data_IF_843194341964
#
_entry.id   IF_843194341964
#
_cell.length_a   1.000
_cell.length_b   1.000
_cell.length_c   1.000
_cell.angle_alpha   90.00
_cell.angle_beta   90.00
_cell.angle_gamma   90.00
#
_symmetry.space_group_name_H-M   'P 1'
#
loop_
_entity.id
_entity.type
_entity.pdbx_description
1 polymer ?
#
# COMPACT_ATOMS: atom_id res chain seq x y z
N UNK A 1 -3.15 20.28 8.02
CA UNK A 1 -3.55 19.21 7.41
C UNK A 1 -4.64 18.04 7.44
N UNK A 2 -5.39 17.47 6.70
CA UNK A 2 -6.47 16.78 7.23
C UNK A 2 -6.34 15.36 8.40
N UNK A 3 -5.17 15.07 8.65
CA UNK A 3 -5.05 14.10 9.71
C UNK A 3 -4.75 14.32 10.29
N UNK A 4 -3.84 15.85 10.98
CA UNK A 4 -3.54 16.47 12.28
C UNK A 4 -4.85 16.80 13.06
N UNK A 5 -6.07 17.00 12.39
CA UNK A 5 -6.97 17.63 12.90
C UNK A 5 -8.02 16.35 13.22
N UNK A 6 -7.62 15.58 13.07
CA UNK A 6 -8.47 13.72 13.27
C UNK A 6 -7.32 13.49 14.72
N UNK A 7 -6.24 13.58 14.89
CA UNK A 7 -4.98 12.87 15.28
C UNK A 7 -4.30 13.79 16.78
N UNK A 8 -4.61 13.42 18.00
CA UNK A 8 -3.64 14.31 19.11
C UNK A 8 -2.22 14.50 18.80
N UNK A 9 -1.97 15.95 19.11
CA UNK A 9 -0.67 16.84 18.99
C UNK A 9 0.49 15.25 19.48
N UNK A 10 0.25 14.47 20.14
CA UNK A 10 1.56 13.48 21.29
C UNK A 10 1.96 12.38 19.65
N UNK A 11 0.90 11.76 18.99
CA UNK A 11 0.79 11.25 18.06
C UNK A 11 1.37 11.18 16.77
N UNK A 12 1.64 12.68 16.06
CA UNK A 12 1.77 13.29 14.89
C UNK A 12 3.38 12.81 14.47
N UNK A 13 4.02 12.51 15.20
CA UNK A 13 5.84 12.53 15.05
C UNK A 13 5.54 10.94 15.22
N UNK A 14 5.37 10.08 15.89
CA UNK A 14 5.02 8.31 16.03
C UNK A 14 4.27 7.56 14.77
N UNK A 15 2.82 8.56 14.28
CA UNK A 15 2.21 7.41 13.87
C UNK A 15 3.10 7.76 11.73
N UNK A 16 3.93 8.71 11.35
CA UNK A 16 4.60 8.78 10.41
C UNK A 16 5.23 7.80 9.62
N UNK A 17 6.62 7.02 11.02
CA UNK A 17 7.08 5.88 10.61
C UNK A 17 6.02 4.70 10.28
N UNK A 18 4.96 4.50 11.19
CA UNK A 18 3.77 3.45 10.89
C UNK A 18 3.28 3.39 9.34
N UNK A 19 2.85 4.64 8.98
CA UNK A 19 2.27 4.98 7.73
C UNK A 19 2.91 4.66 6.26
N UNK A 20 4.62 5.50 6.92
CA UNK A 20 5.56 5.20 5.77
C UNK A 20 5.87 3.94 5.63
N UNK A 21 6.35 3.31 6.81
CA UNK A 21 6.60 1.54 6.90
C UNK A 21 5.53 0.71 6.35
N UNK A 22 3.88 1.00 6.64
CA UNK A 22 3.37 0.60 5.76
C UNK A 22 3.14 0.39 4.45
N UNK A 23 3.33 1.98 3.81
CA UNK A 23 3.22 1.79 2.68
C UNK A 23 4.61 1.15 1.77
N UNK A 24 5.32 1.07 2.55
CA UNK A 24 6.65 0.28 1.63
C UNK A 24 6.68 -1.02 1.67
N UNK A 25 6.08 -1.53 2.57
CA UNK A 25 6.14 -3.02 2.87
C UNK A 25 4.84 -3.80 2.65
N UNK A 26 3.58 -3.58 3.07
CA UNK A 26 2.19 -4.01 2.65
C UNK A 26 1.47 -2.87 1.69
N UNK A 27 0.96 -1.71 1.94
CA UNK A 27 0.38 -1.13 0.64
C UNK A 27 1.19 -0.51 -0.08
N UNK A 28 2.00 -1.41 -0.87
CA UNK A 28 2.88 -0.77 -1.97
C UNK A 28 2.05 -0.17 -3.39
N UNK A 29 2.66 0.97 -4.14
CA UNK A 29 2.16 1.55 -5.16
C UNK A 29 1.92 0.71 -6.36
N UNK A 30 2.51 -0.79 -6.50
CA UNK A 30 2.90 -1.75 -7.86
C UNK A 30 2.66 -3.07 -6.48
N UNK A 31 1.48 -3.79 -7.02
CA UNK A 31 1.00 -4.74 -6.03
C UNK A 31 1.09 -5.24 -4.78
N UNK A 32 0.27 -4.48 -3.95
CA UNK A 32 -0.24 -3.96 -2.70
C UNK A 32 -0.76 -6.07 -2.11
N UNK A 33 0.14 -6.09 -0.79
CA UNK A 33 -0.35 -7.33 -0.58
C UNK A 33 -1.79 -7.50 0.04
N UNK A 34 -2.75 -7.47 -0.03
CA UNK A 34 -3.96 -6.85 0.34
C UNK A 34 -4.10 -8.33 0.89
N UNK A 35 -3.88 -9.32 0.82
CA UNK A 35 -3.85 -11.19 1.41
C UNK A 35 -3.38 -11.19 2.85
N UNK A 36 -2.71 -10.16 3.35
CA UNK A 36 -1.54 -10.17 4.70
C UNK A 36 -2.23 -9.07 5.06
N UNK A 37 -3.06 -8.08 4.96
CA UNK A 37 -3.00 -6.60 4.93
C UNK A 37 -4.73 -6.54 5.92
N UNK A 38 -4.04 -6.12 7.27
CA UNK A 38 -5.23 -6.32 8.32
C UNK A 38 -6.71 -5.36 8.09
N UNK A 39 -6.41 -4.44 7.63
CA UNK A 39 -7.82 -3.36 7.07
C UNK A 39 -7.89 -4.12 5.65
N UNK A 40 -8.17 -5.12 5.08
CA UNK A 40 -8.75 -5.44 3.87
C UNK A 40 -10.15 -5.33 4.09
N UNK A 41 -11.30 -6.04 4.58
CA UNK A 41 -11.91 -5.94 5.18
C UNK A 41 -12.91 -4.86 5.15
N UNK A 42 -12.14 -3.49 5.57
CA UNK A 42 -12.84 -2.04 4.62
C UNK A 42 -12.25 -1.16 4.24
N UNK A 43 -10.93 -1.71 3.47
CA UNK A 43 -10.54 -0.92 2.38
C UNK A 43 -11.28 -1.11 1.57
N UNK A 44 -11.32 0.12 0.81
CA UNK A 44 -12.28 0.39 -0.27
C UNK A 44 -11.42 0.06 -1.81
N UNK A 45 -10.00 -0.41 -1.36
CA UNK A 45 -9.14 -0.34 -2.60
C UNK A 45 -8.65 -1.97 -2.69
N UNK A 46 -8.91 -2.68 -0.91
CA UNK A 46 -8.34 -3.52 -1.34
C UNK A 46 -9.07 -4.65 -2.31
N UNK A 47 -7.62 -5.53 -3.01
CA UNK A 47 -8.08 -6.23 -4.59
C UNK A 47 -8.04 -5.57 -5.65
N UNK A 48 -7.97 -4.43 -5.55
CA UNK A 48 -8.31 -3.61 -7.35
C UNK A 48 -6.47 -3.82 -7.94
N UNK A 49 -7.28 -4.25 -8.82
CA UNK A 49 -5.76 -4.22 -9.78
C UNK A 49 -5.51 -2.24 -10.07
N UNK A 50 -4.18 -2.59 -9.59
CA UNK A 50 -3.51 -1.77 -10.11
C UNK A 50 -3.37 -0.96 -11.54
N UNK A 51 -3.99 -0.77 -12.23
CA UNK A 51 -3.69 -0.38 -13.78
C UNK A 51 -2.67 -0.01 -14.44
N UNK A 52 -1.22 -0.30 -14.33
CA UNK A 52 -0.17 -0.18 -14.64
C UNK A 52 0.44 -0.58 -15.52
N UNK A 53 1.22 -0.71 -17.02
CA UNK A 53 1.22 -1.29 -17.64
C UNK A 53 2.68 -2.04 -17.62
N UNK A 54 1.98 -3.56 -17.52
CA UNK A 54 3.21 -4.54 -17.03
C UNK A 54 4.47 -4.10 -18.18
N UNK A 55 5.69 -4.01 -17.35
CA UNK A 55 6.59 -4.21 -17.80
C UNK A 55 7.51 -5.33 -18.40
N UNK A 56 7.23 -6.25 -18.22
CA UNK A 56 7.67 -7.81 -17.88
C UNK A 56 6.68 -8.80 -19.23
N UNK A 57 7.18 -8.60 -20.70
CA UNK A 57 6.69 -9.79 -21.59
C UNK A 57 8.24 -9.88 -22.08
N UNK A 58 9.05 -10.25 -21.38
CA UNK A 58 10.11 -11.09 -21.81
C UNK A 58 11.32 -11.79 -20.64
N UNK A 59 10.82 -12.85 -20.87
CA UNK A 59 11.46 -14.39 -21.15
C UNK A 59 10.52 -15.62 -21.13
N UNK A 60 10.34 -16.94 -21.98
CA UNK A 60 10.87 -17.54 -22.28
C UNK A 60 10.60 -17.67 -24.20
N UNK A 61 11.78 -17.79 -24.48
CA UNK A 61 11.92 -18.51 -25.94
C UNK A 61 12.40 -20.04 -25.43
N UNK A 62 11.08 -20.93 -25.80
CA UNK A 62 11.53 -22.05 -25.80
C UNK A 62 10.88 -22.58 -27.64
N UNK A 63 11.57 -23.93 -27.43
CA UNK A 63 12.20 -24.36 -28.67
C UNK A 63 11.16 -24.09 -30.16
#
# INVERSE_FOLDING_TARGET
MSLEKWLPKDEWEPINPLLVGFGQTICTPLRPKCDICGINNICPSAFKESSSPNPKQKKTRSP
#
